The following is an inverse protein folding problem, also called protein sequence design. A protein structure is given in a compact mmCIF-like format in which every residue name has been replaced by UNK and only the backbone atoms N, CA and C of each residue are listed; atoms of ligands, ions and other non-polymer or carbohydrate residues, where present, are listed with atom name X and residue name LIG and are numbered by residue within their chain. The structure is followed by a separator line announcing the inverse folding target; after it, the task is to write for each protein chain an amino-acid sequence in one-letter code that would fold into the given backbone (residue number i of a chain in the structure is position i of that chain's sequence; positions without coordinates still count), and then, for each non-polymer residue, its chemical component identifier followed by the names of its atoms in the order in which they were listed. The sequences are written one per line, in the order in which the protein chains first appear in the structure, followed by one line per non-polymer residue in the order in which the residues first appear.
data_IF_524467607304
#
_entry.id   IF_524467607304
#
_cell.length_a   1.000
_cell.length_b   1.000
_cell.length_c   1.000
_cell.angle_alpha   90.00
_cell.angle_beta   90.00
_cell.angle_gamma   90.00
#
_symmetry.space_group_name_H-M   'P 1'
#
loop_
_entity.id
_entity.type
_entity.pdbx_description
1 polymer ?
#
# COMPACT_ATOMS: atom_id res chain seq x y z
N UNK A 1 28.20 8.41 27.35
CA UNK A 1 27.21 8.28 26.11
C UNK A 1 27.61 8.27 24.33
N UNK A 2 28.03 7.49 24.13
CA UNK A 2 29.22 7.73 22.66
C UNK A 2 27.79 8.45 21.54
N UNK A 3 28.60 9.26 20.97
CA UNK A 3 28.39 9.94 20.18
C UNK A 3 27.65 8.63 18.85
N UNK A 4 27.58 7.43 18.75
CA UNK A 4 26.79 6.33 18.14
C UNK A 4 25.55 6.19 18.83
N UNK A 5 25.15 6.92 19.83
CA UNK A 5 23.52 6.86 20.09
C UNK A 5 22.66 8.07 20.02
N UNK A 6 22.96 9.25 19.47
CA UNK A 6 22.73 10.06 18.85
C UNK A 6 21.60 9.44 17.34
N UNK A 7 22.73 9.38 15.70
CA UNK A 7 21.97 8.78 14.95
C UNK A 7 21.26 7.61 15.01
N UNK A 8 21.56 7.00 16.13
CA UNK A 8 20.08 5.79 16.51
C UNK A 8 19.40 6.23 17.20
N UNK A 9 18.70 7.09 18.17
CA UNK A 9 17.74 7.86 18.44
C UNK A 9 16.77 8.09 18.01
N UNK A 10 17.63 9.15 16.89
CA UNK A 10 16.52 9.77 16.05
C UNK A 10 16.44 8.97 14.54
N UNK A 11 17.08 7.82 14.30
CA UNK A 11 16.29 6.66 13.46
C UNK A 11 14.60 6.09 14.08
N UNK A 12 15.19 5.87 15.50
CA UNK A 12 14.14 5.16 15.88
C UNK A 12 13.04 5.97 16.65
N UNK A 13 12.88 7.40 16.45
CA UNK A 13 12.22 8.57 16.59
C UNK A 13 11.52 8.28 15.50
N UNK A 14 12.02 8.50 14.08
CA UNK A 14 11.78 8.66 12.75
C UNK A 14 10.69 7.36 12.17
N UNK A 15 11.17 6.42 12.55
CA UNK A 15 10.32 5.08 12.53
C UNK A 15 9.53 4.84 13.41
N UNK A 16 9.34 5.49 14.54
CA UNK A 16 8.42 5.46 15.77
C UNK A 16 7.00 6.81 14.68
N UNK A 17 7.68 7.38 14.34
CA UNK A 17 6.62 8.75 14.08
C UNK A 17 6.23 7.91 12.27
N UNK A 18 7.12 7.56 11.75
CA UNK A 18 6.20 7.16 10.58
C UNK A 18 5.04 5.28 10.96
N UNK A 19 5.56 4.76 11.96
CA UNK A 19 4.65 3.59 11.91
C UNK A 19 3.47 4.21 13.00
N UNK A 20 3.78 5.46 13.73
CA UNK A 20 2.39 6.06 14.12
C UNK A 20 1.53 6.58 13.05
N UNK A 21 1.85 7.15 11.87
CA UNK A 21 1.14 7.70 10.94
C UNK A 21 0.65 6.85 10.40
N UNK A 22 1.18 5.77 9.98
CA UNK A 22 0.56 4.53 9.59
C UNK A 22 -0.62 4.10 10.24
N UNK A 23 -0.35 3.90 11.72
CA UNK A 23 -1.64 3.18 12.56
C UNK A 23 -2.86 3.98 12.76
N UNK A 24 -2.33 5.13 12.13
CA UNK A 24 -3.21 6.38 11.91
C UNK A 24 -4.59 6.32 10.68
N UNK A 25 -3.45 6.19 9.76
CA UNK A 25 -4.10 5.91 8.40
C UNK A 25 -4.81 4.19 8.33
N UNK A 26 -4.31 3.29 8.90
CA UNK A 26 -4.62 1.92 8.48
C UNK A 26 -6.34 2.05 9.21
N UNK A 27 -6.30 2.51 10.66
CA UNK A 27 -7.61 2.63 11.17
C UNK A 27 -8.32 3.67 11.33
N UNK A 28 -8.11 4.57 10.76
CA UNK A 28 -9.30 5.32 10.59
C UNK A 28 -10.09 5.03 9.44
N UNK A 29 -10.81 6.43 9.50
CA UNK A 29 -12.33 6.05 7.97
C UNK A 29 -11.29 5.79 6.89
N UNK A 30 -12.01 5.12 5.93
CA UNK A 30 -11.26 4.90 4.54
C UNK A 30 -11.88 6.15 4.09
N UNK A 31 -11.21 6.38 2.94
CA UNK A 31 -11.67 7.68 1.69
C UNK A 31 -11.36 6.73 0.44
N UNK A 32 -12.12 5.67 0.09
CA UNK A 32 -11.84 4.91 -1.05
C UNK A 32 -11.83 5.72 -2.28
N UNK A 33 -12.90 6.23 -2.08
CA UNK A 33 -13.65 7.60 -2.98
C UNK A 33 -12.96 8.29 -3.82
N UNK A 34 -11.87 9.20 -2.56
CA UNK A 34 -10.87 10.26 -3.26
C UNK A 34 -10.00 9.33 -3.95
N UNK A 35 -9.48 10.67 -4.55
CA UNK A 35 -8.00 10.42 -5.22
C UNK A 35 -7.63 9.18 -6.36
N UNK A 36 -9.12 8.89 -6.77
CA UNK A 36 -9.19 7.60 -7.55
C UNK A 36 -8.43 5.99 -7.02
N UNK A 37 -8.64 6.12 -5.41
CA UNK A 37 -8.16 5.13 -4.77
C UNK A 37 -9.32 3.82 -5.13
N UNK A 38 -10.37 3.96 -5.84
CA UNK A 38 -11.66 3.14 -5.97
C UNK A 38 -10.93 2.57 -7.04
N UNK A 39 -10.17 2.94 -7.99
CA UNK A 39 -9.72 2.54 -9.39
C UNK A 39 -8.47 1.60 -9.07
N UNK A 40 -7.69 2.31 -8.46
CA UNK A 40 -6.08 1.57 -7.52
C UNK A 40 -6.44 0.23 -6.85
N UNK A 41 -7.63 0.34 -6.14
CA UNK A 41 -8.13 -1.15 -5.43
C UNK A 41 -8.73 -2.00 -6.51
N UNK A 42 -9.25 -1.29 -7.25
CA UNK A 42 -9.77 -2.44 -8.67
C UNK A 42 -9.05 -3.00 -9.04
N UNK A 43 -8.10 -2.47 -9.83
CA UNK A 43 -6.74 -2.79 -10.37
C UNK A 43 -6.48 -3.76 -9.50
N UNK A 44 -5.75 -3.83 -8.25
CA UNK A 44 -5.45 -5.05 -7.34
C UNK A 44 -6.44 -6.13 -7.48
N UNK A 45 -7.86 -5.57 -7.27
CA UNK A 45 -8.78 -7.07 -7.40
C UNK A 45 -9.12 -7.58 -8.89
N UNK A 46 -8.91 -7.42 -9.68
CA UNK A 46 -8.60 -7.96 -10.85
C UNK A 46 -7.52 -8.46 -11.03
N UNK A 47 -6.40 -8.18 -10.88
CA UNK A 47 -5.15 -9.13 -10.49
C UNK A 47 -5.32 -10.30 -9.48
N UNK A 48 -6.04 -10.25 -8.45
CA UNK A 48 -6.00 -11.22 -7.98
C UNK A 48 -7.31 -12.14 -7.87
N UNK A 49 -8.53 -11.63 -8.34
CA UNK A 49 -9.65 -12.57 -8.65
C UNK A 49 -9.22 -13.10 -10.43
N UNK A 50 -8.86 -12.36 -10.81
CA UNK A 50 -9.07 -12.32 -12.27
C UNK A 50 -7.63 -13.00 -12.91
N UNK A 51 -6.72 -12.99 -12.88
CA UNK A 51 -5.48 -13.04 -12.49
C UNK A 51 -4.56 -12.55 -13.76
N UNK A 52 -5.45 -11.11 -13.86
CA UNK A 52 -4.84 -10.31 -15.12
C UNK A 52 -3.89 -10.11 -14.51
N UNK A 53 -1.98 -10.18 -14.90
CA UNK A 53 -1.04 -9.37 -13.95
C UNK A 53 -0.42 -9.10 -15.40
N UNK A 54 -1.14 -8.92 -16.72
CA UNK A 54 -0.64 -8.08 -17.40
C UNK A 54 -1.37 -7.04 -17.89
N UNK A 55 -2.58 -6.96 -17.69
CA UNK A 55 -3.45 -5.95 -18.56
C UNK A 55 -4.95 -5.36 -17.44
N UNK A 56 -4.69 -4.88 -16.60
CA UNK A 56 -5.81 -4.75 -15.35
C UNK A 56 -6.31 -3.65 -15.69
N UNK A 57 -7.82 -4.04 -15.17
CA UNK A 57 -9.24 -3.59 -15.74
C UNK A 57 -9.23 -3.22 -14.25
N UNK A 58 -10.02 -1.85 -14.22
CA UNK A 58 -10.87 -1.22 -12.85
C UNK A 58 -11.75 -1.98 -12.50
N UNK A 59 -13.16 -1.49 -11.51
CA UNK A 59 -14.12 -1.84 -11.19
C UNK A 59 -15.43 -1.61 -12.20
N UNK A 60 -14.86 -0.68 -13.22
CA UNK A 60 -16.02 -0.38 -14.25
C UNK A 60 -15.09 -0.81 -15.99
N UNK A 61 -14.42 -1.66 -15.96
CA UNK A 61 -14.14 -2.00 -16.81
C UNK A 61 -12.64 -1.21 -17.88
N UNK A 62 -12.38 -0.14 -16.92
CA UNK A 62 -11.51 0.89 -17.74
C UNK A 62 -9.93 -0.19 -17.35
N UNK A 63 -8.92 0.00 -18.77
CA UNK A 63 -8.01 -0.12 -18.83
C UNK A 63 -7.21 0.67 -17.74
N UNK A 64 -6.18 0.13 -16.85
CA UNK A 64 -5.21 0.62 -16.04
C UNK A 64 -4.57 1.66 -16.81
N UNK A 65 -4.30 3.15 -16.62
CA UNK A 65 -3.63 4.00 -16.74
C UNK A 65 -2.43 4.10 -16.56
N UNK A 66 -1.99 3.54 -15.36
CA UNK A 66 -0.38 3.64 -15.07
C UNK A 66 0.13 2.68 -14.89
N UNK A 67 1.67 2.40 -15.01
CA UNK A 67 2.51 1.35 -14.90
C UNK A 67 1.85 0.60 -13.55
N UNK A 68 2.33 -0.72 -13.68
CA UNK A 68 1.64 -1.67 -13.15
C UNK A 68 2.66 -2.33 -11.88
N UNK A 69 3.71 -1.42 -11.66
CA UNK A 69 4.18 -2.17 -10.51
C UNK A 69 3.70 -2.21 -9.18
N UNK A 70 3.23 -0.78 -9.26
CA UNK A 70 2.14 -0.80 -7.43
C UNK A 70 1.77 -1.66 -7.45
N UNK A 71 0.21 -1.67 -8.46
CA UNK A 71 -0.49 -3.06 -8.53
C UNK A 71 -0.17 -4.87 -8.43
N UNK A 72 1.27 -5.12 -9.05
CA UNK A 72 1.69 -5.95 -8.97
C UNK A 72 2.35 -6.29 -7.52
N UNK A 73 2.89 -5.52 -6.91
CA UNK A 73 3.32 -5.28 -5.56
C UNK A 73 2.14 -5.51 -4.31
N UNK A 74 1.44 -4.75 -4.56
CA UNK A 74 -0.34 -4.81 -3.45
C UNK A 74 -0.81 -6.03 -4.30
N UNK A 75 -0.58 -6.50 -4.70
CA UNK A 75 -1.31 -7.61 -5.60
C UNK A 75 -0.73 -9.11 -4.96
N UNK A 76 0.44 -9.09 -4.72
CA UNK A 76 1.46 -10.12 -4.43
C UNK A 76 0.80 -10.19 -2.97
N UNK A 77 1.22 -9.14 -1.70
CA UNK A 77 0.93 -9.03 -0.83
C UNK A 77 -1.06 -9.46 -0.58
N UNK A 78 -1.66 -8.75 -1.45
CA UNK A 78 -3.29 -9.65 -1.07
C UNK A 78 -3.50 -10.77 -1.84
N UNK A 79 -2.43 -11.51 -2.50
CA UNK A 79 -2.65 -12.97 -2.89
C UNK A 79 -2.42 -14.28 -1.48
N UNK A 80 -1.47 -13.53 -0.66
CA UNK A 80 -1.16 -13.87 0.42
C UNK A 80 -2.11 -13.74 1.31
N UNK A 81 -2.32 -12.69 1.75
CA UNK A 81 -3.34 -12.10 3.22
C UNK A 81 -4.15 -11.70 3.19
N UNK A 82 -5.29 -11.76 2.10
CA UNK A 82 -6.45 -11.29 1.15
C UNK A 82 -6.34 -10.06 1.27
N UNK A 83 -7.39 -9.63 0.40
CA UNK A 83 -7.62 -7.94 -0.15
C UNK A 83 -8.36 -7.66 1.23
N UNK A 84 -7.50 -6.56 1.73
CA UNK A 84 -7.90 -5.83 3.28
C UNK A 84 -6.95 -4.34 3.30
N UNK A 85 -7.32 -3.84 3.81
CA UNK A 85 -7.07 -2.43 4.19
C UNK A 85 -5.45 -2.27 4.46
N UNK A 86 -4.81 -3.71 5.39
CA UNK A 86 -3.66 -3.39 5.61
C UNK A 86 -2.43 -4.24 4.29
N UNK A 87 -3.15 -5.55 3.26
CA UNK A 87 -2.36 -6.18 2.42
C UNK A 87 -1.92 -4.57 1.36
N UNK A 88 -3.38 -3.92 1.13
CA UNK A 88 -3.34 -2.62 0.42
C UNK A 88 -2.39 -1.57 0.53
N UNK A 89 -1.92 -1.60 1.78
CA UNK A 89 -1.44 -0.21 2.77
C UNK A 89 0.04 -0.81 2.90
N UNK A 90 0.33 -1.94 3.18
CA UNK A 90 1.86 -2.30 3.30
C UNK A 90 2.59 -2.22 2.74
N UNK A 91 2.49 -2.15 0.99
CA UNK A 91 3.91 -2.03 -0.05
C UNK A 91 4.23 -0.28 0.41
N UNK A 92 3.12 0.47 0.52
CA UNK A 92 3.73 2.10 0.65
C UNK A 92 4.09 2.15 1.73
N UNK A 93 3.73 1.62 2.63
CA UNK A 93 4.38 1.49 4.14
C UNK A 93 5.74 1.49 4.10
N UNK A 94 6.38 0.03 3.38
CA UNK A 94 7.58 -0.21 3.52
C UNK A 94 8.79 0.33 2.76
N UNK A 95 7.74 0.51 1.67
CA UNK A 95 8.56 2.01 0.66
C UNK A 95 9.24 3.15 1.41
N UNK A 96 8.93 3.47 2.51
CA UNK A 96 9.18 4.90 3.22
C UNK A 96 9.94 4.51 4.53
N UNK A 97 9.62 3.56 5.12
CA UNK A 97 10.36 2.64 6.21
C UNK A 97 12.49 2.65 5.59
#
# INVERSE_FOLDING_TARGET
MGAWQRPLAWRVLLAALVLSLFALRLTGPSNLEADAQDRNVGYVMDVVWEGHWLVQQDIRGRIMSKPPLHTWIAAAFAEIGGINRLTLALPSALAVL
#
